data_IF_885085111017
#
_entry.id   IF_885085111017
#
_cell.length_a   1.000
_cell.length_b   1.000
_cell.length_c   1.000
_cell.angle_alpha   90.00
_cell.angle_beta   90.00
_cell.angle_gamma   90.00
#
_symmetry.space_group_name_H-M   'P 1'
#
loop_
_entity.id
_entity.type
_entity.pdbx_description
1 polymer ?
#
# COMPACT_ATOMS: atom_id res chain seq x y z
N UNK A 1 -3.24 9.18 -21.17
CA UNK A 1 -2.72 7.86 -21.37
C UNK A 1 -2.18 7.93 -19.92
N UNK A 2 -2.11 5.81 -19.92
CA UNK A 2 -1.76 5.41 -18.71
C UNK A 2 -0.48 6.00 -17.63
N UNK A 3 -0.27 5.97 -16.44
CA UNK A 3 0.43 7.11 -15.91
C UNK A 3 1.60 5.78 -16.07
N UNK A 4 2.85 5.84 -16.76
CA UNK A 4 4.43 5.11 -16.05
C UNK A 4 4.49 4.83 -14.69
N UNK A 5 5.20 4.16 -14.52
CA UNK A 5 5.62 3.97 -12.87
C UNK A 5 6.19 4.60 -12.13
N UNK A 6 7.48 5.22 -13.03
CA UNK A 6 8.46 6.50 -12.77
C UNK A 6 7.07 8.01 -12.69
N UNK A 7 6.67 8.08 -13.64
CA UNK A 7 5.25 8.95 -13.05
C UNK A 7 4.78 9.28 -11.79
N UNK A 8 4.30 8.04 -11.40
CA UNK A 8 3.79 7.94 -10.56
C UNK A 8 4.46 7.63 -9.07
N UNK A 9 5.88 7.45 -9.13
CA UNK A 9 7.01 8.07 -8.13
C UNK A 9 7.31 8.93 -7.76
N UNK A 10 7.21 10.13 -9.01
CA UNK A 10 7.19 11.37 -9.11
C UNK A 10 6.28 11.87 -8.48
N UNK A 11 4.88 11.78 -8.71
CA UNK A 11 3.56 12.17 -8.57
C UNK A 11 3.35 12.13 -6.91
N UNK A 12 4.07 10.89 -6.05
CA UNK A 12 3.77 10.20 -5.13
C UNK A 12 4.81 10.96 -3.87
N UNK A 13 6.04 11.34 -4.92
CA UNK A 13 6.84 12.70 -4.39
C UNK A 13 6.83 14.06 -3.77
N UNK A 14 6.55 14.10 -5.02
CA UNK A 14 5.70 16.04 -4.94
C UNK A 14 4.51 15.79 -4.02
N UNK A 15 3.57 15.05 -4.10
CA UNK A 15 2.33 14.84 -2.94
C UNK A 15 2.67 14.83 -1.57
N UNK A 16 4.05 14.20 -1.44
CA UNK A 16 4.39 14.33 0.22
C UNK A 16 5.26 15.47 0.48
N UNK A 17 6.08 15.98 -0.56
CA UNK A 17 6.90 16.60 0.09
C UNK A 17 5.92 18.09 0.37
N UNK A 18 5.05 18.13 -0.65
CA UNK A 18 3.73 19.49 0.00
C UNK A 18 3.33 19.05 1.12
N UNK A 19 2.76 17.81 1.42
CA UNK A 19 1.82 17.69 2.56
C UNK A 19 2.96 17.61 3.82
N UNK A 20 3.84 17.66 3.57
CA UNK A 20 5.07 17.45 4.70
C UNK A 20 4.80 18.91 5.32
N UNK A 21 4.39 20.18 4.28
CA UNK A 21 4.75 21.35 4.72
C UNK A 21 3.94 21.82 5.99
N UNK A 22 2.22 21.25 5.63
CA UNK A 22 1.36 21.46 6.35
C UNK A 22 1.40 21.03 7.56
N UNK A 23 1.27 21.70 8.81
CA UNK A 23 1.34 21.68 10.41
C UNK A 23 -0.09 20.44 10.67
N UNK A 24 -1.38 20.86 9.66
CA UNK A 24 -2.35 19.76 10.25
C UNK A 24 -1.96 18.60 9.71
N UNK A 25 -1.17 17.74 9.43
CA UNK A 25 -0.87 16.53 8.77
C UNK A 25 0.18 15.74 9.18
N UNK A 26 0.53 14.70 9.84
CA UNK A 26 1.50 14.47 10.79
C UNK A 26 1.16 12.72 10.20
N UNK A 27 2.72 12.18 10.46
CA UNK A 27 2.42 10.82 10.71
C UNK A 27 2.20 10.16 8.84
N UNK A 28 3.35 11.38 8.03
CA UNK A 28 2.87 11.20 6.41
C UNK A 28 3.90 9.92 6.13
N UNK A 29 3.34 8.97 5.29
CA UNK A 29 3.80 7.81 4.78
C UNK A 29 3.42 7.55 3.06
N UNK A 30 4.35 7.03 2.38
CA UNK A 30 4.00 6.41 1.39
C UNK A 30 4.58 4.65 0.77
N UNK A 31 3.66 3.87 0.53
CA UNK A 31 3.89 2.73 0.25
C UNK A 31 4.31 2.69 -0.83
N UNK A 32 4.90 3.46 -1.76
CA UNK A 32 5.39 3.14 -2.98
C UNK A 32 7.16 3.85 -2.57
N UNK A 33 7.71 2.61 -2.21
CA UNK A 33 9.54 2.28 -2.26
C UNK A 33 9.93 1.75 -3.56
N UNK A 34 10.70 2.77 -4.54
CA UNK A 34 11.00 3.09 -6.15
C UNK A 34 12.40 2.26 -5.72
N UNK A 35 13.56 2.64 -4.83
CA UNK A 35 14.62 2.48 -4.78
C UNK A 35 14.80 1.57 -3.68
N UNK A 36 14.51 -0.25 -3.36
CA UNK A 36 14.82 -0.95 -2.65
C UNK A 36 16.10 -1.51 -3.68
N UNK A 37 17.19 -1.92 -2.22
CA UNK A 37 18.44 -2.97 -3.43
C UNK A 37 18.07 -3.66 -3.23
N UNK A 38 18.22 -4.48 -4.45
CA UNK A 38 17.81 -6.20 -4.80
C UNK A 38 18.92 -6.79 -5.52
N UNK A 39 19.08 -7.98 -5.65
CA UNK A 39 19.92 -8.84 -6.21
C UNK A 39 19.18 -9.25 -7.55
N UNK A 40 19.71 -8.98 -8.73
CA UNK A 40 19.19 -9.36 -10.27
C UNK A 40 20.37 -10.37 -10.67
N UNK A 41 19.71 -11.55 -10.70
CA UNK A 41 20.55 -12.37 -11.44
C UNK A 41 19.93 -12.84 -13.06
N UNK A 42 20.69 -12.41 -13.68
CA UNK A 42 20.83 -12.50 -15.42
C UNK A 42 21.37 -13.73 -15.60
N UNK A 43 20.21 -14.60 -16.08
CA UNK A 43 20.18 -16.07 -16.86
C UNK A 43 20.91 -16.02 -18.28
N UNK A 44 21.77 -16.47 -18.47
CA UNK A 44 22.02 -17.00 -19.49
C UNK A 44 21.46 -18.51 -19.94
N UNK A 45 20.12 -18.10 -20.82
CA UNK A 45 19.53 -19.29 -20.53
C UNK A 45 19.74 -20.42 -21.79
N UNK A 46 20.94 -19.62 -23.20
CA UNK A 46 21.58 -20.78 -23.70
C UNK A 46 22.07 -21.76 -23.03
N UNK A 47 22.96 -21.03 -22.37
CA UNK A 47 23.92 -22.33 -21.38
C UNK A 47 23.13 -22.81 -20.72
N UNK A 48 22.01 -22.49 -19.75
CA UNK A 48 21.43 -23.28 -18.90
C UNK A 48 20.46 -24.72 -19.98
N UNK A 49 20.75 -24.13 -20.97
CA UNK A 49 19.87 -25.09 -21.98
C UNK A 49 20.99 -26.23 -22.83
N UNK A 50 22.12 -25.34 -22.85
CA UNK A 50 23.38 -26.64 -23.30
C UNK A 50 23.67 -27.20 -22.52
N UNK A 51 24.09 -26.62 -20.79
CA UNK A 51 24.13 -27.89 -19.96
C UNK A 51 23.17 -28.59 -19.13
N UNK A 52 21.94 -28.63 -19.63
CA UNK A 52 20.71 -29.24 -19.78
C UNK A 52 20.07 -29.15 -18.70
N UNK A 53 19.97 -28.10 -18.04
CA UNK A 53 19.54 -27.96 -16.48
C UNK A 53 18.27 -27.60 -16.82
N UNK A 54 17.40 -27.39 -16.09
CA UNK A 54 16.16 -26.89 -16.17
C UNK A 54 15.97 -25.42 -15.88
N UNK A 55 15.31 -24.68 -16.65
CA UNK A 55 15.08 -23.54 -16.10
C UNK A 55 14.43 -22.95 -15.02
N UNK A 56 13.38 -24.04 -14.60
CA UNK A 56 12.85 -24.15 -13.86
C UNK A 56 13.59 -24.11 -12.39
N UNK A 57 14.44 -25.16 -12.20
CA UNK A 57 15.27 -25.67 -11.12
C UNK A 57 16.42 -24.22 -10.88
N UNK A 58 16.62 -23.86 -11.71
CA UNK A 58 17.97 -22.78 -11.36
C UNK A 58 17.20 -21.95 -10.47
N UNK A 59 15.36 -21.48 -11.23
CA UNK A 59 15.12 -20.10 -10.68
C UNK A 59 14.68 -20.86 -9.25
N UNK A 60 14.33 -22.15 -8.83
CA UNK A 60 13.90 -22.45 -7.63
C UNK A 60 14.70 -22.85 -6.77
N UNK A 61 16.33 -23.57 -7.22
CA UNK A 61 17.73 -23.14 -6.32
C UNK A 61 17.63 -21.93 -6.23
N UNK A 62 17.50 -20.80 -6.60
CA UNK A 62 17.72 -19.73 -6.05
C UNK A 62 16.84 -18.90 -5.10
N UNK A 63 15.75 -19.23 -5.33
CA UNK A 63 14.50 -18.97 -4.64
C UNK A 63 14.56 -19.68 -3.04
N UNK A 64 15.46 -21.22 -2.62
CA UNK A 64 14.98 -22.08 -1.74
C UNK A 64 16.86 -21.19 -0.64
N UNK A 65 17.58 -21.10 -1.71
CA UNK A 65 18.84 -20.63 -1.33
C UNK A 65 18.78 -18.97 -0.66
N UNK A 66 18.19 -18.45 -1.47
CA UNK A 66 18.41 -16.60 -1.09
C UNK A 66 17.30 -16.14 -0.42
N UNK A 67 15.88 -16.62 -0.92
CA UNK A 67 14.72 -16.11 -0.46
C UNK A 67 14.05 -17.74 0.94
N UNK A 68 12.85 -18.04 0.75
CA UNK A 68 12.70 -19.58 1.39
C UNK A 68 12.16 -19.96 0.71
N UNK A 69 12.31 -21.73 0.71
CA UNK A 69 10.67 -22.26 0.26
C UNK A 69 9.91 -22.88 1.55
N UNK A 70 8.67 -22.64 1.51
CA UNK A 70 7.60 -23.24 2.27
C UNK A 70 7.49 -24.70 2.33
N UNK A 71 7.77 -25.92 3.36
CA UNK A 71 7.91 -26.97 2.77
C UNK A 71 6.92 -27.90 3.15
N UNK A 72 5.99 -27.50 4.24
CA UNK A 72 4.60 -28.17 4.98
C UNK A 72 4.37 -27.26 6.40
N UNK A 73 3.27 -27.79 6.79
CA UNK A 73 3.06 -27.49 8.16
C UNK A 73 2.82 -28.47 9.37
N UNK A 74 3.14 -28.35 10.22
CA UNK A 74 2.94 -29.30 11.00
C UNK A 74 2.34 -28.61 12.64
N UNK A 75 1.21 -29.28 13.22
CA UNK A 75 0.80 -29.32 14.31
C UNK A 75 1.47 -29.21 16.10
N UNK A 76 1.08 -28.23 16.66
CA UNK A 76 2.08 -28.26 17.85
C UNK A 76 1.21 -27.40 18.82
N UNK A 77 0.92 -28.12 20.30
CA UNK A 77 0.29 -26.81 20.98
C UNK A 77 -0.94 -25.95 20.62
N UNK A 78 -2.02 -27.18 19.97
CA UNK A 78 -3.24 -26.72 19.08
C UNK A 78 -2.99 -25.16 18.27
N UNK A 79 -1.67 -24.80 17.61
CA UNK A 79 -1.21 -24.28 16.86
C UNK A 79 -0.34 -24.97 15.28
N UNK A 80 -0.80 -24.04 14.47
CA UNK A 80 -0.14 -24.35 13.15
C UNK A 80 1.23 -23.36 12.80
N UNK A 81 2.15 -24.78 12.84
CA UNK A 81 3.39 -23.86 12.60
C UNK A 81 3.85 -24.31 11.36
N UNK A 82 4.38 -23.39 10.50
CA UNK A 82 4.79 -23.55 9.02
C UNK A 82 6.55 -23.84 8.81
N UNK A 83 6.88 -24.40 8.05
CA UNK A 83 8.23 -24.88 7.45
C UNK A 83 8.81 -24.48 6.59
N UNK A 84 9.59 -23.42 6.91
CA UNK A 84 10.82 -23.05 5.60
C UNK A 84 12.05 -23.39 5.56
N UNK A 85 12.55 -23.80 4.59
CA UNK A 85 14.14 -23.54 4.49
C UNK A 85 14.93 -22.95 3.58
N UNK A 86 15.97 -22.21 4.16
CA UNK A 86 16.92 -21.10 3.74
C UNK A 86 18.30 -21.36 3.44
N UNK A 87 19.19 -20.90 3.31
CA UNK A 87 20.50 -21.36 3.47
C UNK A 87 20.83 -20.10 4.78
N UNK A 88 21.42 -20.53 5.60
CA UNK A 88 22.09 -19.60 6.83
C UNK A 88 22.55 -18.09 6.46
N UNK A 89 22.11 -16.96 7.08
CA UNK A 89 22.76 -15.63 6.68
C UNK A 89 24.25 -15.25 5.58
N UNK A 90 25.34 -16.30 6.42
CA UNK A 90 26.68 -16.23 6.01
C UNK A 90 26.86 -16.17 4.59
N UNK A 91 25.71 -17.32 4.02
CA UNK A 91 25.52 -18.44 2.90
C UNK A 91 25.13 -17.32 1.75
N UNK A 92 24.11 -16.55 2.16
CA UNK A 92 23.49 -15.63 1.69
C UNK A 92 23.59 -13.63 1.52
N UNK A 93 24.50 -13.40 2.64
CA UNK A 93 24.56 -11.95 2.41
C UNK A 93 25.24 -10.93 1.59
N UNK A 94 26.05 -11.91 0.88
CA UNK A 94 26.65 -11.16 -0.68
C UNK A 94 26.25 -11.76 -1.42
N UNK A 95 26.64 -11.23 -2.86
CA UNK A 95 26.22 -11.63 -4.10
C UNK A 95 27.24 -13.04 -4.53
N UNK A 96 28.32 -12.67 -3.76
CA UNK A 96 29.29 -13.59 -4.71
C UNK A 96 29.08 -14.98 -3.76
N UNK A 97 28.11 -15.05 -2.78
CA UNK A 97 27.94 -16.47 -2.00
C UNK A 97 27.24 -17.11 -3.22
N UNK A 98 26.68 -16.79 -4.52
CA UNK A 98 26.05 -17.38 -5.52
C UNK A 98 26.97 -18.62 -6.05
N UNK A 99 28.17 -18.28 -5.99
CA UNK A 99 28.92 -19.22 -6.31
C UNK A 99 28.94 -20.59 -5.39
N UNK A 100 28.54 -20.62 -4.13
CA UNK A 100 28.34 -21.69 -3.62
C UNK A 100 27.07 -22.72 -4.02
N UNK A 101 25.97 -22.18 -4.83
CA UNK A 101 24.84 -22.77 -4.70
C UNK A 101 24.97 -23.52 -6.41
N UNK A 102 24.43 -24.46 -6.04
CA UNK A 102 24.53 -25.38 -7.12
C UNK A 102 23.02 -26.09 -7.90
N UNK A 103 22.74 -26.39 -8.86
CA UNK A 103 21.84 -26.47 -9.34
C UNK A 103 21.72 -28.12 -10.13
N UNK A 104 20.86 -29.09 -9.92
CA UNK A 104 21.54 -30.37 -10.67
C UNK A 104 20.82 -30.52 -12.43
N UNK A 105 21.80 -30.62 -13.24
CA UNK A 105 21.27 -31.23 -14.37
C UNK A 105 20.38 -32.20 -14.31
N UNK A 106 20.24 -32.55 -15.84
CA UNK A 106 19.23 -33.79 -16.11
C UNK A 106 20.24 -35.32 -16.31
N UNK A 107 21.23 -34.78 -16.26
CA UNK A 107 22.34 -36.60 -16.47
C UNK A 107 22.77 -36.27 -14.90
N UNK A 108 22.18 -35.24 -13.86
CA UNK A 108 22.85 -36.20 -12.45
C UNK A 108 23.58 -35.35 -12.07
N UNK A 109 24.47 -33.73 -12.94
CA UNK A 109 25.60 -33.41 -12.78
C UNK A 109 25.50 -32.33 -11.88
N UNK A 110 25.83 -31.66 -10.78
CA UNK A 110 25.71 -30.64 -10.42
C UNK A 110 26.51 -29.38 -10.93
N UNK A 111 25.97 -28.72 -11.47
CA UNK A 111 26.57 -27.25 -12.40
C UNK A 111 26.26 -25.82 -11.43
N UNK A 112 27.33 -25.07 -11.13
CA UNK A 112 27.83 -24.22 -10.28
C UNK A 112 26.14 -23.43 -11.21
N UNK A 113 25.58 -22.27 -10.14
CA UNK A 113 25.03 -21.05 -10.60
C UNK A 113 25.61 -20.12 -11.36
N UNK A 114 26.82 -19.59 -10.94
CA UNK A 114 27.79 -19.07 -11.47
C UNK A 114 28.04 -19.24 -13.15
N UNK A 115 28.02 -20.70 -13.81
CA UNK A 115 28.20 -21.02 -14.86
C UNK A 115 26.81 -20.73 -15.75
N UNK A 116 25.66 -20.20 -15.13
CA UNK A 116 24.60 -20.26 -15.71
C UNK A 116 24.12 -18.79 -15.59
N UNK A 117 25.14 -18.05 -15.17
CA UNK A 117 24.67 -16.29 -15.18
C UNK A 117 24.98 -15.29 -14.17
N UNK A 118 25.14 -14.30 -14.54
CA UNK A 118 25.45 -13.03 -13.42
C UNK A 118 24.73 -12.50 -12.70
N UNK A 119 25.79 -12.51 -11.21
CA UNK A 119 24.69 -11.43 -10.39
C UNK A 119 24.73 -10.25 -10.10
N UNK A 120 23.94 -9.15 -9.96
CA UNK A 120 24.70 -7.90 -10.09
C UNK A 120 23.52 -7.39 -9.20
N UNK A 121 23.89 -6.17 -8.43
CA UNK A 121 22.98 -5.16 -7.66
C UNK A 121 22.08 -4.24 -8.65
N UNK A 122 20.79 -4.18 -7.95
CA UNK A 122 20.11 -2.94 -9.30
C UNK A 122 19.21 -2.90 -7.69
N UNK A 123 18.31 -1.44 -8.19
CA UNK A 123 17.14 -1.29 -7.34
C UNK A 123 16.10 -1.27 -8.28
N UNK A 124 14.96 -1.54 -7.36
CA UNK A 124 13.34 -1.65 -8.23
C UNK A 124 12.43 -1.51 -6.49
N UNK A 125 11.26 -1.82 -7.02
CA UNK A 125 10.43 -1.58 -6.34
C UNK A 125 10.17 -2.61 -5.76
N UNK A 126 9.88 -2.39 -4.16
CA UNK A 126 9.69 -3.66 -3.92
C UNK A 126 8.25 -4.42 -3.91
N UNK A 127 6.99 -3.43 -4.04
CA UNK A 127 5.91 -3.87 -4.65
C UNK A 127 4.95 -3.34 -5.05
N UNK A 128 4.35 -3.80 -6.22
CA UNK A 128 3.58 -2.55 -7.02
C UNK A 128 1.87 -2.71 -6.48
N UNK A 129 1.42 -1.46 -6.05
CA UNK A 129 -0.30 -2.46 -5.59
C UNK A 129 -0.85 -1.76 -6.70
N UNK A 130 -2.10 -2.43 -6.51
CA UNK A 130 -2.54 -1.91 -7.64
C UNK A 130 -4.43 -1.48 -6.83
N UNK A 131 -5.05 -0.54 -7.42
CA UNK A 131 -6.48 -0.33 -6.67
C UNK A 131 -6.99 0.25 -8.01
N UNK A 132 -8.55 -0.44 -7.86
CA UNK A 132 -9.54 -0.49 -9.31
C UNK A 132 -9.13 -0.51 -10.58
N UNK A 133 -7.77 -1.91 -10.63
CA UNK A 133 -6.93 -1.80 -12.15
C UNK A 133 -5.67 -1.01 -12.47
N UNK A 134 -5.73 -0.20 -11.55
CA UNK A 134 -4.62 1.38 -12.00
C UNK A 134 -3.50 0.76 -10.49
N UNK A 135 -2.30 1.29 -11.11
CA UNK A 135 -0.59 1.15 -10.31
C UNK A 135 -1.30 2.50 -9.82
N UNK A 136 -0.94 2.20 -8.09
CA UNK A 136 -1.60 3.02 -7.32
C UNK A 136 0.10 3.20 -6.52
N UNK A 137 0.13 4.31 -5.75
CA UNK A 137 0.73 4.46 -4.60
C UNK A 137 -0.48 5.22 -3.12
N UNK A 138 -0.23 4.26 -2.11
CA UNK A 138 -0.99 4.20 -1.19
C UNK A 138 -0.26 5.42 0.09
N UNK A 139 -1.02 6.28 0.17
CA UNK A 139 -0.37 7.37 1.11
C UNK A 139 -1.09 7.58 2.30
N UNK A 140 -0.67 7.16 3.71
CA UNK A 140 -1.00 7.09 4.85
C UNK A 140 -0.40 8.71 5.70
N UNK A 141 -1.60 8.67 6.46
CA UNK A 141 -1.72 9.99 7.42
C UNK A 141 -2.48 10.21 8.62
N UNK A 142 -2.14 10.94 8.93
CA UNK A 142 -3.27 11.60 9.89
C UNK A 142 -3.26 13.02 10.34
N UNK A 143 -4.94 13.55 10.93
CA UNK A 143 -4.51 14.72 11.12
C UNK A 143 -3.92 15.18 12.75
N UNK A 144 -3.16 16.09 12.33
CA UNK A 144 -2.72 16.76 13.78
C UNK A 144 -3.62 17.10 15.13
N UNK A 145 -2.75 17.04 16.10
CA UNK A 145 -3.15 17.55 17.05
C UNK A 145 -4.40 18.86 17.17
N UNK A 146 -5.35 18.94 16.95
CA UNK A 146 -6.13 20.51 17.20
C UNK A 146 -7.17 20.56 15.96
N UNK A 147 -6.45 19.40 14.85
CA UNK A 147 -7.12 19.38 13.74
C UNK A 147 -7.97 17.96 13.34
N UNK A 148 -9.56 17.97 12.35
CA UNK A 148 -10.14 17.20 11.58
C UNK A 148 -9.30 16.63 10.93
N UNK A 149 -10.04 15.31 10.99
CA UNK A 149 -9.36 14.29 9.51
C UNK A 149 -10.03 14.79 8.24
N UNK A 150 -10.99 15.72 8.16
CA UNK A 150 -11.90 16.27 7.41
C UNK A 150 -10.72 17.36 6.77
N UNK A 151 -10.60 18.01 7.77
CA UNK A 151 -9.51 19.17 7.14
C UNK A 151 -8.15 18.78 6.78
N UNK A 152 -7.73 17.67 7.31
CA UNK A 152 -6.63 16.98 6.47
C UNK A 152 -6.89 16.70 5.28
N UNK A 153 -7.91 15.51 4.71
CA UNK A 153 -8.36 15.57 3.75
C UNK A 153 -8.83 16.34 2.27
N UNK A 154 -9.06 17.55 3.34
CA UNK A 154 -9.59 19.26 1.97
C UNK A 154 -7.88 19.04 1.76
N UNK A 155 -6.90 19.70 2.77
CA UNK A 155 -5.93 20.15 2.63
C UNK A 155 -5.21 18.79 1.49
N UNK A 156 -4.98 17.43 1.55
CA UNK A 156 -4.78 16.42 0.54
C UNK A 156 -5.24 16.58 -0.62
N UNK A 157 -6.32 17.35 -0.77
CA UNK A 157 -6.89 17.40 -1.67
C UNK A 157 -6.82 18.30 -2.92
N UNK A 158 -6.42 19.73 -2.16
CA UNK A 158 -5.61 20.94 -2.46
C UNK A 158 -4.65 20.52 -3.22
N UNK A 159 -3.58 20.22 -2.27
CA UNK A 159 -2.35 19.71 -2.90
C UNK A 159 -2.53 18.59 -3.89
N UNK A 160 -2.99 18.00 -3.76
CA UNK A 160 -3.35 17.04 -5.15
C UNK A 160 -3.62 17.73 -6.51
N UNK A 161 -4.81 18.65 -6.25
CA UNK A 161 -5.34 19.62 -7.30
C UNK A 161 -4.46 20.39 -7.89
N UNK A 162 -3.11 21.05 -7.61
CA UNK A 162 -2.15 22.22 -7.58
C UNK A 162 -1.30 21.37 -8.11
N UNK A 163 -0.59 20.45 -7.94
CA UNK A 163 0.32 19.95 -7.92
C UNK A 163 0.78 18.58 -8.69
N UNK A 164 -0.54 17.52 -8.55
CA UNK A 164 -0.84 16.79 -9.32
C UNK A 164 -0.74 16.60 -11.03
N UNK A 165 -0.30 16.08 -12.00
CA UNK A 165 -0.73 16.09 -13.28
C UNK A 165 -1.58 15.34 -13.89
N UNK A 166 -2.61 15.83 -14.90
CA UNK A 166 -3.96 15.84 -15.10
C UNK A 166 -3.61 13.92 -15.22
N UNK A 167 -3.12 13.44 -15.49
CA UNK A 167 -3.34 11.65 -15.52
C UNK A 167 -2.89 11.27 -14.41
N UNK A 168 -2.49 11.51 -13.33
CA UNK A 168 -2.39 10.90 -11.61
C UNK A 168 -3.64 11.41 -10.79
N UNK A 169 -4.81 10.71 -10.96
CA UNK A 169 -5.57 11.44 -9.50
C UNK A 169 -5.59 10.96 -8.21
N UNK A 170 -6.13 11.67 -7.17
CA UNK A 170 -6.35 11.05 -5.57
C UNK A 170 -7.57 10.64 -5.73
N UNK A 171 -7.41 9.02 -5.35
CA UNK A 171 -8.79 8.57 -4.47
C UNK A 171 -8.88 8.34 -3.31
N UNK A 172 -10.08 7.83 -2.19
CA UNK A 172 -10.03 8.12 -0.80
C UNK A 172 -10.30 6.45 -0.78
N UNK A 173 -9.70 5.72 0.25
CA UNK A 173 -10.23 4.65 0.43
C UNK A 173 -10.14 4.03 1.97
N UNK A 174 -10.83 3.49 2.45
CA UNK A 174 -11.54 2.54 3.61
C UNK A 174 -11.78 3.46 4.39
N UNK A 175 -11.51 4.12 5.87
CA UNK A 175 -12.26 4.96 6.48
C UNK A 175 -12.46 6.33 5.48
N UNK A 176 -11.27 7.40 5.51
CA UNK A 176 -11.55 8.53 4.71
C UNK A 176 -12.67 8.59 3.35
N UNK A 177 -12.93 7.06 2.70
CA UNK A 177 -13.56 7.11 1.71
C UNK A 177 -15.17 7.09 2.12
N UNK A 178 -15.45 6.23 3.97
CA UNK A 178 -16.71 6.57 4.01
C UNK A 178 -16.76 7.49 5.04
N UNK A 179 -15.89 8.34 5.31
CA UNK A 179 -16.11 9.90 6.10
C UNK A 179 -16.70 10.66 5.03
N UNK A 180 -15.94 10.63 3.90
CA UNK A 180 -16.21 11.95 2.79
C UNK A 180 -17.70 11.45 2.41
N UNK A 181 -17.76 10.08 1.94
CA UNK A 181 -19.51 9.40 1.63
C UNK A 181 -20.59 10.13 2.81
N UNK A 182 -20.22 10.26 4.24
CA UNK A 182 -20.88 10.00 4.93
C UNK A 182 -21.17 11.84 5.32
N UNK A 183 -19.89 12.29 4.88
CA UNK A 183 -19.98 14.36 5.41
C UNK A 183 -21.06 14.83 4.64
N UNK A 184 -21.03 14.24 3.38
CA UNK A 184 -22.23 15.12 1.95
C UNK A 184 -23.69 14.72 3.08
N UNK A 185 -23.85 13.88 4.06
CA UNK A 185 -25.41 13.47 4.09
C UNK A 185 -25.76 14.00 5.71
N UNK A 186 -24.84 14.54 6.34
CA UNK A 186 -24.85 14.74 7.92
C UNK A 186 -25.65 16.12 7.78
N UNK A 187 -25.38 16.98 7.15
CA UNK A 187 -26.29 18.50 6.87
C UNK A 187 -28.03 18.14 7.15
N UNK A 188 -27.98 17.53 5.31
CA UNK A 188 -29.38 16.78 5.67
C UNK A 188 -30.51 15.81 6.53
N UNK A 189 -29.31 15.18 6.94
CA UNK A 189 -29.41 14.28 8.26
C UNK A 189 -30.40 15.69 9.23
N UNK A 190 -29.42 16.61 9.86
CA UNK A 190 -30.06 17.18 10.89
C UNK A 190 -30.90 17.98 10.86
N UNK A 191 -31.12 18.69 9.57
CA UNK A 191 -32.11 19.25 9.09
C UNK A 191 -33.43 18.73 9.20
N UNK A 192 -33.64 17.69 8.90
CA UNK A 192 -34.71 16.48 8.87
C UNK A 192 -34.81 16.08 10.44
N UNK A 193 -33.87 15.80 11.19
CA UNK A 193 -34.21 15.93 12.67
C UNK A 193 -35.09 17.20 13.00
N UNK A 194 -34.37 17.96 12.90
CA UNK A 194 -34.84 19.02 14.03
C UNK A 194 -36.55 19.96 13.25
N UNK A 195 -36.29 19.14 12.10
CA UNK A 195 -37.86 19.59 11.12
C UNK A 195 -39.17 18.82 11.72
N UNK A 196 -38.22 17.43 11.91
CA UNK A 196 -39.48 16.42 12.92
C UNK A 196 -39.70 16.72 13.75
N UNK A 197 -38.31 17.37 14.99
CA UNK A 197 -38.80 17.29 16.18
C UNK A 197 -39.94 18.41 16.26
N UNK A 198 -39.75 19.53 15.60
CA UNK A 198 -40.04 20.94 15.38
C UNK A 198 -41.57 20.42 15.28
N UNK A 199 -41.94 19.74 14.25
CA UNK A 199 -43.34 19.33 13.68
C UNK A 199 -44.09 18.18 14.77
N UNK A 200 -43.37 17.34 15.65
CA UNK A 200 -43.70 16.37 16.48
C UNK A 200 -44.41 17.87 17.95
N UNK A 201 -43.69 18.54 18.30
CA UNK A 201 -43.99 19.65 19.29
C UNK A 201 -44.88 20.28 18.88
N UNK A 202 -45.16 20.91 17.86
CA UNK A 202 -46.27 21.55 17.34
C UNK A 202 -47.33 21.07 17.13
N UNK A 203 -47.43 19.85 16.80
CA UNK A 203 -48.36 18.61 17.39
C UNK A 203 -49.45 18.37 18.44
N UNK A 204 -47.81 18.45 19.46
CA UNK A 204 -48.60 17.93 20.55
C UNK A 204 -48.24 19.28 21.44
N UNK A 205 -48.09 20.16 21.20
CA UNK A 205 -48.38 21.53 21.65
C UNK A 205 -49.87 22.79 20.87
N UNK A 206 -50.07 21.72 20.37
CA UNK A 206 -51.30 22.27 18.97
C UNK A 206 -51.09 23.51 18.78
N UNK A 207 -49.64 24.29 18.93
CA UNK A 207 -49.80 25.38 18.10
C UNK A 207 -48.56 25.39 18.03
N UNK A 208 -47.88 26.12 16.60
CA UNK A 208 -46.64 26.63 15.92
C UNK A 208 -46.06 27.77 16.59
N UNK A 209 -46.82 28.62 17.39
CA UNK A 209 -46.13 29.91 18.06
C UNK A 209 -45.31 29.41 19.31
N UNK A 210 -46.40 28.74 20.06
CA UNK A 210 -45.34 27.98 21.49
C UNK A 210 -44.40 27.38 21.04
N UNK A 211 -44.18 26.18 20.44
CA UNK A 211 -42.48 26.12 20.26
C UNK A 211 -41.76 26.31 20.00
N UNK A 212 -41.86 27.74 19.20
CA UNK A 212 -40.98 28.82 18.99
C UNK A 212 -39.89 29.42 20.18
N UNK A 213 -41.47 30.13 20.89
CA UNK A 213 -41.12 30.72 22.33
C UNK A 213 -40.49 30.10 23.34
N UNK A 214 -41.03 28.06 23.46
CA UNK A 214 -40.74 27.41 24.69
C UNK A 214 -39.55 26.85 24.26
N UNK A 215 -38.95 26.48 23.15
CA UNK A 215 -37.76 25.56 22.74
C UNK A 215 -36.73 25.90 21.93
N UNK A 216 -36.92 27.34 21.47
CA UNK A 216 -35.77 27.98 20.32
C UNK A 216 -35.26 29.17 21.24
N UNK A 217 -35.98 29.83 22.00
CA UNK A 217 -35.53 31.04 23.17
C UNK A 217 -34.80 30.15 24.40
N UNK A 218 -33.73 30.14 24.50
CA UNK A 218 -32.70 29.25 25.52
C UNK A 218 -33.59 30.73 26.54
N UNK A 219 -33.58 30.35 27.80
CA UNK A 219 -33.50 31.10 28.96
C UNK A 219 -32.19 31.55 29.54
N UNK A 220 -32.03 32.88 29.63
CA UNK A 220 -30.98 33.50 29.76
C UNK A 220 -30.68 33.39 31.20
#
# INVERSE_FOLDING_TARGET
>A
GEATFDNLVQAADTLMYYAQKHKELTGLSSSLQSEIPQLYFDVDRDKVKMLGVPLADVFSTMKAYTGSVYVNDFNMFNRIYKVYIQAEAPYREHKDNINLFFVKAKDGVMVPLTSLGNASYTTGPGSIKRFNMFTTAVIRGSAAQGYSSGQAMEIMEQIARNHLPDNIGLEWSGLSYQEKKAGGQTGLVLTLVFLFVFLFLAAQYESWTAVSYTHLTLPT
#
